data_IF_186724368747
#
_entry.id   IF_186724368747
#
_cell.length_a   1.000
_cell.length_b   1.000
_cell.length_c   1.000
_cell.angle_alpha   90.00
_cell.angle_beta   90.00
_cell.angle_gamma   90.00
#
_symmetry.space_group_name_H-M   'P 1'
#
loop_
_entity.id
_entity.type
_entity.pdbx_description
1 polymer ?
#
# COMPACT_ATOMS: atom_id res chain seq x y z
N UNK A 1 19.60 36.52 -47.06
CA UNK A 1 18.41 35.77 -46.15
C UNK A 1 18.09 34.67 -46.51
N UNK A 2 18.67 33.54 -46.03
CA UNK A 2 18.33 31.96 -46.49
C UNK A 2 17.53 31.49 -45.10
N UNK A 3 16.53 31.20 -44.84
CA UNK A 3 16.00 30.94 -43.60
C UNK A 3 16.03 29.38 -44.01
N UNK A 4 16.97 28.38 -43.53
CA UNK A 4 16.62 26.68 -43.82
C UNK A 4 15.86 26.48 -42.37
N UNK A 5 14.79 25.63 -43.20
CA UNK A 5 13.39 25.61 -42.15
C UNK A 5 13.81 24.07 -42.01
N UNK A 6 14.33 23.74 -40.91
CA UNK A 6 14.61 22.26 -40.23
C UNK A 6 13.30 21.51 -40.21
N UNK A 7 12.72 21.05 -41.01
CA UNK A 7 12.04 20.02 -40.95
C UNK A 7 12.02 19.17 -39.49
N UNK A 8 11.56 19.37 -38.60
CA UNK A 8 11.66 18.38 -37.40
C UNK A 8 10.23 16.91 -37.89
N UNK A 9 10.85 16.05 -38.60
CA UNK A 9 10.08 14.96 -38.98
C UNK A 9 10.33 14.25 -37.14
N UNK A 10 9.53 14.10 -36.47
CA UNK A 10 8.64 13.65 -35.28
C UNK A 10 8.40 12.21 -36.02
N UNK A 11 9.32 11.77 -35.64
CA UNK A 11 9.47 9.72 -36.12
C UNK A 11 9.03 9.49 -35.20
N UNK A 12 6.89 9.56 -35.64
CA UNK A 12 6.32 8.63 -34.56
C UNK A 12 6.51 7.21 -34.86
N UNK A 13 7.62 6.37 -34.58
CA UNK A 13 7.81 5.15 -34.36
C UNK A 13 6.50 4.73 -33.74
N UNK A 14 5.58 4.03 -34.40
CA UNK A 14 4.88 3.07 -34.18
C UNK A 14 4.73 2.38 -32.94
N UNK A 15 4.32 2.69 -31.76
CA UNK A 15 4.45 2.31 -30.13
C UNK A 15 3.08 1.02 -30.57
N UNK A 16 2.85 0.61 -31.58
CA UNK A 16 1.15 0.18 -31.95
C UNK A 16 1.27 -1.16 -31.29
N UNK A 17 2.08 -1.33 -30.63
CA UNK A 17 2.22 -3.04 -29.92
C UNK A 17 1.98 -3.28 -28.05
N UNK A 18 2.09 -2.03 -27.37
CA UNK A 18 1.86 -2.33 -25.81
C UNK A 18 0.41 -1.92 -25.55
N UNK A 19 0.44 -2.14 -24.39
CA UNK A 19 -1.05 -2.16 -23.70
C UNK A 19 -1.10 -0.40 -23.72
N UNK A 20 -2.28 -0.08 -23.90
CA UNK A 20 -2.43 1.71 -24.18
C UNK A 20 -2.95 2.30 -22.59
N UNK A 21 -2.48 3.22 -22.10
CA UNK A 21 -2.63 3.99 -21.06
C UNK A 21 -3.97 3.29 -20.38
N UNK A 22 -5.12 2.92 -20.79
CA UNK A 22 -6.32 2.51 -20.27
C UNK A 22 -6.03 1.44 -19.98
N UNK A 23 -5.16 0.22 -20.45
CA UNK A 23 -5.30 -0.92 -20.52
C UNK A 23 -3.55 -0.95 -19.54
N UNK A 24 -3.20 -0.03 -19.07
CA UNK A 24 -2.20 0.16 -17.84
C UNK A 24 -2.42 0.49 -17.11
N UNK A 25 -3.69 1.56 -16.65
CA UNK A 25 -4.44 1.79 -15.70
C UNK A 25 -5.12 0.54 -14.94
N UNK A 26 -6.08 -0.02 -15.65
CA UNK A 26 -6.80 -1.15 -15.90
C UNK A 26 -5.86 -2.82 -15.54
N UNK A 27 -4.68 -2.90 -15.94
CA UNK A 27 -3.92 -3.95 -14.73
C UNK A 27 -3.40 -3.25 -13.58
N UNK A 28 -3.25 -2.18 -13.23
CA UNK A 28 -2.95 -1.69 -12.29
C UNK A 28 -3.71 -1.70 -10.79
N UNK A 29 -5.00 -1.46 -11.63
CA UNK A 29 -6.33 -1.52 -11.02
C UNK A 29 -6.52 -2.75 -10.55
N UNK A 30 -6.31 -3.63 -11.11
CA UNK A 30 -6.43 -5.39 -11.03
C UNK A 30 -5.76 -5.58 -9.79
N UNK A 31 -4.43 -5.25 -10.01
CA UNK A 31 -3.48 -5.72 -8.87
C UNK A 31 -3.99 -4.79 -7.64
N UNK A 32 -4.25 -3.72 -7.47
CA UNK A 32 -4.58 -3.04 -6.16
C UNK A 32 -5.71 -3.79 -5.31
N UNK A 33 -6.75 -4.13 -6.38
CA UNK A 33 -8.05 -5.24 -6.14
C UNK A 33 -7.69 -6.24 -4.95
N UNK A 34 -6.73 -6.62 -5.88
CA UNK A 34 -6.42 -7.89 -5.38
C UNK A 34 -5.25 -8.08 -3.80
N UNK A 35 -4.51 -7.12 -3.80
CA UNK A 35 -3.58 -6.70 -3.31
C UNK A 35 -4.38 -6.28 -1.90
N UNK A 36 -5.49 -5.21 -1.79
CA UNK A 36 -5.97 -4.56 -0.62
C UNK A 36 -6.09 -5.38 0.74
N UNK A 37 -6.85 -6.37 0.18
CA UNK A 37 -7.09 -7.62 1.59
C UNK A 37 -5.92 -7.52 2.36
N UNK A 38 -4.63 -7.64 1.72
CA UNK A 38 -3.13 -7.87 1.90
C UNK A 38 -3.08 -6.89 3.13
N UNK A 39 -2.70 -5.49 2.52
CA UNK A 39 -2.87 -4.56 3.44
C UNK A 39 -3.71 -4.67 4.82
N UNK A 40 -4.78 -4.73 4.25
CA UNK A 40 -6.08 -4.50 5.71
C UNK A 40 -5.42 -6.00 6.87
N UNK A 41 -5.52 -6.84 6.19
CA UNK A 41 -4.80 -7.89 7.50
C UNK A 41 -3.59 -7.52 7.96
N UNK A 42 -2.64 -6.90 7.56
CA UNK A 42 -1.53 -6.15 8.10
C UNK A 42 -1.51 -5.37 9.07
N UNK A 43 -2.81 -4.57 8.53
CA UNK A 43 -3.22 -3.42 9.85
C UNK A 43 -3.89 -4.02 10.97
N UNK A 44 -4.47 -4.97 10.65
CA UNK A 44 -5.65 -5.34 11.58
C UNK A 44 -4.20 -6.33 12.91
N UNK A 45 -3.57 -6.49 12.26
CA UNK A 45 -2.46 -7.05 13.07
C UNK A 45 -1.23 -6.25 13.89
N UNK A 46 -1.33 -5.48 13.19
CA UNK A 46 -0.94 -3.84 14.28
C UNK A 46 -2.06 -3.18 14.81
N UNK A 47 -3.23 -3.38 14.81
CA UNK A 47 -4.22 -2.64 15.56
C UNK A 47 -3.93 -3.44 17.30
N UNK A 48 -3.97 -4.95 16.61
CA UNK A 48 -3.64 -5.92 18.09
C UNK A 48 -2.56 -5.82 18.93
N UNK A 49 -1.45 -5.35 18.32
CA UNK A 49 0.50 -5.44 18.68
C UNK A 49 -0.15 -4.02 19.62
N UNK A 50 -1.12 -2.74 19.12
CA UNK A 50 -0.77 -1.45 19.17
C UNK A 50 -1.51 -1.65 20.64
N UNK A 51 -2.58 -2.17 20.73
CA UNK A 51 -3.61 -2.31 22.11
C UNK A 51 -3.18 -3.24 23.03
N UNK A 52 -2.74 -3.83 23.20
CA UNK A 52 -1.89 -4.97 23.69
C UNK A 52 -0.39 -4.19 24.44
N UNK A 53 -0.15 -3.51 23.70
CA UNK A 53 1.34 -2.36 23.92
C UNK A 53 0.88 -1.36 24.80
N UNK A 54 -0.13 -0.81 24.85
CA UNK A 54 -0.65 0.26 25.58
C UNK A 54 -1.51 0.00 26.83
N UNK A 55 -1.78 -1.40 26.96
CA UNK A 55 -2.40 -1.65 27.84
C UNK A 55 -1.25 -1.74 28.57
N UNK A 56 -0.13 -2.55 28.22
CA UNK A 56 1.05 -2.98 29.96
C UNK A 56 1.68 -1.13 30.04
N UNK A 57 1.65 -0.50 29.55
CA UNK A 57 1.70 0.93 30.11
C UNK A 57 0.35 1.28 31.43
N UNK A 58 1.11 1.58 32.47
CA UNK A 58 0.66 2.05 33.85
C UNK A 58 0.22 3.74 33.40
N UNK A 59 -1.14 3.29 34.34
CA UNK A 59 -1.84 4.75 34.00
C UNK A 59 -1.37 5.48 35.46
N UNK A 60 -0.93 6.93 35.32
CA UNK A 60 -0.55 7.13 36.65
C UNK A 60 -1.36 7.50 37.60
N UNK A 61 -1.14 7.28 38.81
CA UNK A 61 -1.82 7.64 39.42
C UNK A 61 -3.03 9.13 39.43
N UNK A 62 -2.30 9.91 39.43
CA UNK A 62 -3.05 11.48 39.19
C UNK A 62 -4.41 11.49 38.26
N UNK A 63 -4.20 10.30 37.36
CA UNK A 63 -5.40 10.44 36.35
C UNK A 63 -5.81 9.64 36.82
N UNK A 64 -5.80 8.32 37.47
CA UNK A 64 -7.30 7.69 37.78
C UNK A 64 -7.97 7.88 39.32
N UNK A 65 -7.32 9.19 39.99
CA UNK A 65 -8.09 9.82 40.64
C UNK A 65 -8.78 10.64 40.41
N UNK A 66 -8.85 10.92 39.81
CA UNK A 66 -9.93 11.30 38.58
C UNK A 66 -10.86 11.31 37.75
N UNK A 67 -10.00 10.49 36.30
CA UNK A 67 -10.89 9.59 36.00
C UNK A 67 -10.74 8.30 35.70
N UNK A 68 -11.78 7.07 35.55
CA UNK A 68 -11.39 5.63 35.66
C UNK A 68 -10.45 5.31 34.27
N UNK A 69 -9.38 4.21 35.27
CA UNK A 69 -8.93 3.51 34.05
C UNK A 69 -9.17 3.03 32.95
N UNK A 70 -10.21 2.74 32.74
CA UNK A 70 -11.13 2.04 31.82
C UNK A 70 -11.28 2.75 30.81
N UNK A 71 -11.91 4.01 30.88
CA UNK A 71 -12.19 5.27 30.42
C UNK A 71 -11.11 5.56 29.24
N UNK A 72 -9.91 6.46 30.79
CA UNK A 72 -8.73 6.42 29.34
C UNK A 72 -7.90 5.46 28.76
N UNK A 73 -8.18 4.29 28.72
CA UNK A 73 -7.69 2.59 27.92
C UNK A 73 -8.92 3.02 26.80
N UNK A 74 -10.01 2.91 27.06
CA UNK A 74 -10.95 2.78 25.82
C UNK A 74 -11.01 4.17 24.91
N UNK A 75 -10.82 5.18 25.53
CA UNK A 75 -10.33 6.34 24.46
C UNK A 75 -9.13 6.31 24.03
N UNK A 76 -8.14 5.22 24.01
CA UNK A 76 -7.05 5.42 23.87
C UNK A 76 -7.19 4.21 22.58
N UNK A 77 -7.69 2.91 22.74
CA UNK A 77 -7.82 1.69 21.86
C UNK A 77 -8.96 2.73 20.45
N UNK A 78 -10.15 3.79 21.25
CA UNK A 78 -10.88 3.99 19.89
C UNK A 78 -10.03 5.24 19.35
N UNK A 79 -9.17 5.81 19.86
CA UNK A 79 -7.95 6.59 18.92
C UNK A 79 -7.27 5.99 17.78
N UNK A 80 -6.44 4.99 18.44
CA UNK A 80 -5.68 4.11 17.62
C UNK A 80 -6.58 2.91 16.20
N UNK A 81 -7.82 2.77 16.66
CA UNK A 81 -8.81 2.57 15.45
C UNK A 81 -8.89 3.39 14.67
N UNK A 82 -9.41 4.35 15.14
CA UNK A 82 -9.76 5.30 14.00
C UNK A 82 -8.31 5.66 13.18
N UNK A 83 -7.36 6.13 13.76
CA UNK A 83 -6.17 6.41 13.12
C UNK A 83 -5.60 4.78 12.02
N UNK A 84 -6.00 4.00 12.67
CA UNK A 84 -5.73 2.66 11.40
C UNK A 84 -6.77 2.75 10.52
N UNK A 85 -7.91 3.25 10.70
CA UNK A 85 -9.06 3.01 9.94
C UNK A 85 -8.86 4.10 8.82
N UNK A 86 -8.34 5.28 8.95
CA UNK A 86 -8.32 6.53 8.20
C UNK A 86 -7.09 6.17 7.21
N UNK A 87 -5.92 5.47 8.27
CA UNK A 87 -4.44 4.63 7.56
C UNK A 87 -5.13 3.85 6.71
N UNK A 88 -5.77 3.36 7.08
CA UNK A 88 -5.71 1.69 6.09
C UNK A 88 -7.09 2.19 4.61
N UNK A 89 -8.07 3.53 4.76
CA UNK A 89 -8.42 3.74 3.58
C UNK A 89 -7.55 4.58 3.00
N UNK A 90 -6.85 5.60 3.50
CA UNK A 90 -5.80 6.29 2.56
C UNK A 90 -4.97 5.21 1.68
N UNK A 91 -4.43 3.94 2.46
CA UNK A 91 -3.70 3.08 2.01
C UNK A 91 -3.94 2.31 0.82
N UNK A 92 -5.10 1.68 1.11
CA UNK A 92 -6.11 1.08 0.19
C UNK A 92 -6.55 2.19 -0.86
N UNK A 93 -6.65 2.77 -1.02
CA UNK A 93 -7.52 4.10 -1.77
C UNK A 93 -6.73 3.35 -3.48
N UNK A 94 -7.96 3.29 -4.09
CA UNK A 94 -7.43 2.32 -5.35
C UNK A 94 -6.28 3.40 -5.89
N UNK A 95 -6.72 5.00 -6.38
CA UNK A 95 -5.94 6.10 -6.78
C UNK A 95 -4.21 5.72 -6.54
N UNK A 96 -4.26 5.58 -5.67
CA UNK A 96 -2.77 5.64 -4.56
C UNK A 96 -2.63 4.44 -4.65
N UNK A 97 -2.79 3.14 -4.48
CA UNK A 97 -2.43 1.60 -4.44
C UNK A 97 -1.93 1.31 -5.98
N UNK A 98 -3.15 1.63 -6.84
CA UNK A 98 -2.81 1.27 -8.23
C UNK A 98 -2.34 2.51 -8.96
N UNK A 99 -1.70 3.70 -8.82
CA UNK A 99 -0.70 4.55 -8.91
C UNK A 99 0.55 3.79 -8.93
N UNK A 100 0.94 3.25 -7.34
CA UNK A 100 2.08 2.61 -7.25
C UNK A 100 2.07 1.39 -7.83
N UNK A 101 1.00 1.01 -8.07
CA UNK A 101 1.28 -0.40 -9.03
C UNK A 101 1.83 0.15 -10.81
N UNK A 102 1.20 0.71 -10.96
CA UNK A 102 1.47 1.87 -12.42
C UNK A 102 2.56 2.05 -12.51
N UNK A 103 3.45 2.37 -11.72
CA UNK A 103 4.85 2.74 -11.59
C UNK A 103 5.94 1.92 -12.15
N UNK A 104 5.56 0.69 -10.40
CA UNK A 104 6.19 -0.28 -10.64
C UNK A 104 6.50 -1.40 -11.57
N UNK A 105 5.22 -0.98 -12.29
CA UNK A 105 5.06 -1.86 -13.99
C UNK A 105 5.49 -1.67 -14.91
N UNK A 106 5.01 -0.38 -15.03
CA UNK A 106 5.05 0.22 -16.01
C UNK A 106 6.72 1.37 -16.35
N UNK A 107 6.93 2.40 -15.67
CA UNK A 107 7.90 3.05 -15.25
C UNK A 107 8.92 2.66 -14.31
N UNK A 108 9.32 2.45 -13.56
CA UNK A 108 10.69 1.65 -12.71
C UNK A 108 11.55 0.95 -13.48
N UNK A 109 12.74 0.60 -13.28
CA UNK A 109 13.37 -0.37 -13.83
C UNK A 109 12.88 -1.57 -14.19
N UNK A 110 13.48 -1.75 -15.81
CA UNK A 110 12.61 -3.00 -17.01
C UNK A 110 11.22 -2.69 -16.72
N UNK A 111 10.72 -1.54 -17.20
CA UNK A 111 9.54 -1.75 -17.14
C UNK A 111 8.72 -2.27 -18.08
N UNK A 112 7.43 -2.92 -18.10
CA UNK A 112 6.60 -3.68 -19.38
C UNK A 112 5.69 -2.59 -20.07
N UNK A 113 6.97 -2.13 -20.76
CA UNK A 113 6.77 -1.25 -22.19
C UNK A 113 7.78 -1.48 -23.39
N UNK A 114 7.53 -1.25 -24.55
CA UNK A 114 8.20 -1.65 -26.04
C UNK A 114 7.50 -2.36 -27.05
N UNK A 115 8.37 -2.58 -27.99
CA UNK A 115 8.02 -3.85 -29.04
C UNK A 115 7.61 -4.95 -28.60
N UNK A 116 6.23 -5.47 -28.81
CA UNK A 116 5.84 -6.81 -28.67
C UNK A 116 6.16 -7.66 -29.99
N UNK A 117 6.94 -6.81 -31.20
CA UNK A 117 6.99 -8.24 -32.12
C UNK A 117 8.39 -8.26 -32.62
N UNK A 118 8.94 -8.12 -31.38
CA UNK A 118 10.69 -8.49 -31.65
C UNK A 118 11.08 -8.90 -30.45
N UNK A 119 11.25 -10.54 -30.27
CA UNK A 119 10.68 -11.58 -31.35
C UNK A 119 9.16 -11.42 -31.62
N UNK A 120 8.92 -11.68 -33.03
CA UNK A 120 7.40 -12.48 -33.23
C UNK A 120 6.98 -13.23 -32.90
N UNK A 121 6.07 -13.33 -31.27
CA UNK A 121 5.73 -14.47 -31.22
C UNK A 121 3.98 -14.78 -31.27
N UNK A 122 3.15 -13.68 -31.26
CA UNK A 122 1.88 -13.86 -31.70
C UNK A 122 1.23 -13.44 -33.12
N UNK A 123 0.18 -13.99 -33.10
CA UNK A 123 -0.21 -14.10 -34.96
C UNK A 123 -1.41 -12.36 -35.16
N UNK A 124 -1.22 -11.71 -33.95
CA UNK A 124 -2.14 -10.71 -34.12
C UNK A 124 -1.82 -9.71 -32.75
N UNK A 125 -1.72 -8.50 -33.18
CA UNK A 125 -2.13 -7.31 -32.85
C UNK A 125 -1.94 -6.79 -31.31
N UNK A 126 -3.27 -6.89 -31.45
CA UNK A 126 -4.46 -6.79 -30.80
C UNK A 126 -5.57 -7.72 -30.57
N UNK A 127 -6.58 -8.12 -29.84
CA UNK A 127 -8.26 -8.83 -30.10
C UNK A 127 -8.86 -7.87 -30.84
N UNK A 128 -9.50 -8.46 -31.50
CA UNK A 128 -10.67 -7.74 -31.87
C UNK A 128 -11.37 -7.22 -30.75
N UNK A 129 -12.18 -6.21 -30.81
CA UNK A 129 -13.98 -5.72 -30.65
C UNK A 129 -14.27 -6.31 -29.62
N UNK A 130 -14.50 -6.83 -28.30
CA UNK A 130 -15.41 -7.60 -27.52
C UNK A 130 -14.44 -8.77 -27.61
N UNK A 131 -13.32 -9.25 -27.91
CA UNK A 131 -12.59 -10.58 -27.40
C UNK A 131 -10.97 -9.78 -26.95
N UNK A 132 -10.96 -11.14 -26.05
CA UNK A 132 -9.68 -10.83 -24.69
C UNK A 132 -8.74 -11.35 -25.81
N UNK A 133 -7.54 -11.42 -25.29
CA UNK A 133 -6.41 -11.96 -25.06
C UNK A 133 -6.28 -13.63 -24.78
N UNK A 134 -5.74 -14.45 -25.24
CA UNK A 134 -6.02 -16.10 -24.37
C UNK A 134 -4.85 -16.23 -23.67
N UNK A 135 -5.40 -17.74 -22.68
CA UNK A 135 -4.25 -18.25 -22.17
C UNK A 135 -3.07 -18.40 -23.02
N UNK A 136 -2.99 -19.15 -24.44
CA UNK A 136 -2.18 -19.63 -25.13
C UNK A 136 -1.49 -18.51 -25.56
N UNK A 137 -1.89 -17.10 -25.64
CA UNK A 137 -1.06 -15.95 -26.30
C UNK A 137 -0.43 -15.70 -24.97
N UNK A 138 -0.70 -15.74 -23.84
CA UNK A 138 0.30 -15.57 -22.89
C UNK A 138 1.19 -16.00 -22.55
N UNK A 139 0.50 -17.99 -22.89
CA UNK A 139 2.20 -18.73 -22.14
C UNK A 139 3.11 -18.53 -23.85
N UNK A 140 2.91 -17.76 -24.96
CA UNK A 140 3.62 -17.68 -26.16
C UNK A 140 4.76 -16.31 -25.79
N UNK A 141 4.28 -15.67 -24.67
CA UNK A 141 4.69 -14.18 -24.75
C UNK A 141 6.10 -14.07 -23.49
N UNK A 142 6.58 -15.09 -24.05
CA UNK A 142 8.13 -15.66 -23.37
C UNK A 142 9.43 -14.67 -23.27
N UNK A 143 8.62 -12.93 -24.01
CA UNK A 143 9.94 -11.97 -23.31
C UNK A 143 9.15 -10.75 -22.97
N UNK A 144 10.10 -10.11 -22.03
CA UNK A 144 9.50 -8.91 -21.24
C UNK A 144 8.83 -7.79 -22.39
N UNK A 145 8.08 -7.48 -22.24
CA UNK A 145 7.60 -6.62 -23.37
C UNK A 145 6.24 -5.29 -23.23
N UNK A 146 5.58 -4.75 -23.25
CA UNK A 146 4.59 -4.06 -23.29
C UNK A 146 2.99 -4.54 -23.13
N UNK A 147 2.73 -5.94 -24.31
CA UNK A 147 1.46 -5.87 -23.57
C UNK A 147 1.08 -6.95 -22.84
N UNK A 148 -0.47 -7.30 -22.72
CA UNK A 148 -0.86 -7.78 -21.55
C UNK A 148 -0.58 -9.56 -21.08
N UNK A 149 -0.14 -9.93 -22.46
CA UNK A 149 0.53 -11.74 -22.78
C UNK A 149 1.49 -11.29 -22.09
N UNK A 150 2.32 -11.07 -22.03
CA UNK A 150 3.69 -10.47 -22.04
C UNK A 150 3.55 -10.65 -20.25
N UNK A 151 2.63 -9.18 -19.90
CA UNK A 151 2.48 -9.28 -18.01
C UNK A 151 2.31 -10.28 -17.88
N UNK A 152 1.15 -10.95 -18.59
CA UNK A 152 0.06 -12.50 -18.14
C UNK A 152 1.17 -13.47 -17.81
N UNK A 153 2.28 -13.86 -19.27
CA UNK A 153 3.72 -14.86 -18.66
C UNK A 153 4.63 -14.62 -17.78
N UNK A 154 4.81 -13.45 -17.36
CA UNK A 154 5.73 -12.66 -16.25
C UNK A 154 4.92 -12.19 -14.90
N UNK A 155 3.84 -13.28 -14.86
CA UNK A 155 2.48 -12.89 -13.34
C UNK A 155 3.57 -12.83 -11.93
N UNK A 156 4.54 -13.56 -11.93
CA UNK A 156 4.98 -13.81 -10.39
C UNK A 156 6.15 -12.70 -10.15
N UNK A 157 6.89 -12.25 -11.88
CA UNK A 157 7.70 -10.94 -11.33
C UNK A 157 6.39 -9.80 -10.89
N UNK A 158 5.80 -9.62 -12.00
CA UNK A 158 5.07 -8.06 -11.70
C UNK A 158 4.15 -8.16 -10.24
N UNK A 159 4.17 -9.65 -9.47
CA UNK A 159 3.67 -9.67 -8.07
C UNK A 159 4.50 -9.28 -7.49
N UNK A 160 5.81 -9.63 -7.41
CA UNK A 160 7.16 -9.38 -6.45
C UNK A 160 7.24 -7.94 -6.80
N UNK A 161 7.30 -7.32 -7.88
CA UNK A 161 7.26 -5.68 -8.35
C UNK A 161 5.74 -4.87 -7.20
N UNK A 162 4.91 -5.55 -7.30
CA UNK A 162 4.04 -4.74 -6.80
C UNK A 162 3.69 -4.71 -5.05
N UNK A 163 4.49 -6.35 -5.01
CA UNK A 163 4.67 -6.96 -3.42
C UNK A 163 6.01 -5.54 -3.21
N UNK A 164 7.09 -5.67 -3.25
CA UNK A 164 8.00 -4.74 -3.67
C UNK A 164 7.96 -3.20 -2.89
N UNK A 165 6.89 -2.91 -4.11
CA UNK A 165 6.05 -1.39 -3.45
C UNK A 165 5.52 -1.54 -2.33
N UNK A 166 4.67 -1.99 -2.08
CA UNK A 166 3.59 -2.31 -1.04
C UNK A 166 4.82 -2.16 0.12
N UNK A 167 5.82 -2.79 0.25
CA UNK A 167 6.79 -2.82 1.66
C UNK A 167 7.47 -1.68 2.05
N UNK A 168 7.66 -0.94 0.82
CA UNK A 168 8.66 0.43 0.79
C UNK A 168 7.48 1.25 0.78
N UNK A 169 6.19 1.62 0.79
CA UNK A 169 4.87 2.00 1.05
C UNK A 169 4.91 2.02 2.28
N UNK A 170 4.52 1.33 2.84
CA UNK A 170 4.28 0.87 4.37
C UNK A 170 5.59 1.14 5.31
N UNK A 171 6.39 1.23 5.17
CA UNK A 171 7.35 1.63 5.75
C UNK A 171 7.86 2.87 5.70
N UNK A 172 7.81 3.57 4.77
CA UNK A 172 7.63 5.14 4.11
C UNK A 172 6.75 5.43 5.79
N UNK A 173 5.02 5.07 5.18
CA UNK A 173 4.12 5.54 6.47
C UNK A 173 4.51 5.41 7.71
N UNK A 174 4.81 4.14 7.76
CA UNK A 174 5.34 4.09 9.74
C UNK A 174 7.14 4.56 10.18
N UNK A 175 7.81 5.57 9.01
CA UNK A 175 8.77 6.36 9.01
C UNK A 175 8.45 7.14 10.37
N UNK A 176 9.59 7.59 11.08
CA UNK A 176 9.83 8.47 12.33
C UNK A 176 9.30 9.76 11.87
N UNK A 177 10.48 9.96 11.15
CA UNK A 177 10.71 11.42 10.65
C UNK A 177 9.41 12.27 10.15
N UNK A 178 8.87 11.32 8.85
CA UNK A 178 7.78 11.72 8.26
C UNK A 178 6.48 10.84 7.93
N UNK A 179 6.40 9.70 8.29
CA UNK A 179 5.63 8.95 8.36
C UNK A 179 4.19 9.30 8.76
N UNK A 180 3.04 9.25 7.76
CA UNK A 180 1.51 9.63 8.29
C UNK A 180 1.26 8.66 9.53
N UNK A 181 1.21 7.47 9.67
CA UNK A 181 1.07 6.46 10.06
C UNK A 181 1.80 7.06 11.82
N UNK A 182 2.76 6.86 11.59
CA UNK A 182 3.01 7.71 13.28
C UNK A 182 2.67 8.56 13.62
N UNK A 183 2.91 10.03 12.66
CA UNK A 183 2.32 10.82 13.19
C UNK A 183 0.41 10.92 13.47
N UNK A 184 -0.27 10.09 12.78
CA UNK A 184 -1.74 9.86 13.24
C UNK A 184 -1.47 9.37 14.90
N UNK A 185 -1.01 8.11 14.56
CA UNK A 185 -0.76 7.44 16.33
C UNK A 185 -0.64 8.16 17.09
N UNK A 186 0.77 9.05 17.14
CA UNK A 186 1.20 10.20 18.47
C UNK A 186 -0.16 11.31 18.43
N UNK A 187 -0.57 11.81 17.23
CA UNK A 187 -1.32 12.88 17.43
C UNK A 187 -2.39 12.41 18.37
N UNK A 188 -3.02 11.09 18.09
CA UNK A 188 -3.94 10.42 18.69
C UNK A 188 -4.12 10.04 19.85
N UNK A 189 -3.18 9.26 20.53
CA UNK A 189 -2.31 9.38 21.98
C UNK A 189 -2.40 10.53 22.56
N UNK A 190 -2.03 11.52 22.58
CA UNK A 190 -2.32 12.74 23.13
C UNK A 190 -3.35 13.37 23.18
N UNK A 191 -4.26 13.28 21.69
CA UNK A 191 -5.65 14.12 21.71
C UNK A 191 -6.78 12.98 22.66
N UNK A 192 -6.18 12.09 23.13
CA UNK A 192 -7.13 10.63 23.59
C UNK A 192 -6.87 11.71 25.23
N UNK A 193 -5.66 11.11 25.55
CA UNK A 193 -5.14 11.26 27.32
C UNK A 193 -5.73 12.65 27.38
N UNK A 194 -5.70 13.69 27.01
CA UNK A 194 -6.05 14.99 27.04
C UNK A 194 -7.41 15.19 26.83
N UNK A 195 -7.96 14.54 26.12
CA UNK A 195 -9.53 14.58 25.96
C UNK A 195 -9.95 14.04 27.10
N UNK A 196 -9.68 12.85 27.60
CA UNK A 196 -10.47 12.02 29.10
C UNK A 196 -9.65 13.34 30.12
N UNK A 197 -8.87 13.90 30.44
CA UNK A 197 -9.07 14.71 31.44
C UNK A 197 -9.79 15.90 31.20
N UNK A 198 -9.96 16.54 29.75
CA UNK A 198 -10.65 17.87 29.94
C UNK A 198 -12.08 17.99 30.21
N UNK A 199 -12.83 16.32 29.34
CA UNK A 199 -13.77 15.71 29.73
C UNK A 199 -14.56 15.31 31.41
N UNK A 200 -13.83 15.36 31.92
CA UNK A 200 -13.55 14.90 33.40
C UNK A 200 -13.09 15.96 34.11
N UNK A 201 -13.18 17.40 33.98
CA UNK A 201 -13.09 18.28 34.49
C UNK A 201 -11.70 18.64 34.96
N UNK A 202 -10.68 17.27 34.87
CA UNK A 202 -9.40 17.19 35.05
C UNK A 202 -8.15 18.22 33.76
N UNK A 203 -8.50 18.87 33.67
CA UNK A 203 -7.87 19.39 32.45
C UNK A 203 -6.69 20.44 32.77
N UNK A 204 -6.66 20.49 34.19
CA UNK A 204 -5.55 21.37 34.40
C UNK A 204 -4.28 19.92 35.16
N UNK A 205 -4.28 18.57 34.71
CA UNK A 205 -3.54 18.30 34.94
C UNK A 205 -2.74 17.19 33.41
N UNK A 206 -3.23 18.58 32.32
CA UNK A 206 -2.06 18.57 31.30
C UNK A 206 -0.77 19.22 31.43
N UNK A 207 -0.91 19.89 32.16
CA UNK A 207 0.54 20.71 32.54
C UNK A 207 1.26 19.68 33.72
N UNK A 208 0.82 18.50 34.27
CA UNK A 208 1.47 17.83 35.53
C UNK A 208 2.66 16.72 34.59
N UNK A 209 3.80 16.79 35.14
CA UNK A 209 4.70 16.17 34.81
C UNK A 209 4.99 14.75 34.39
N UNK A 210 3.71 13.81 35.21
CA UNK A 210 3.51 12.46 35.93
C UNK A 210 2.42 12.45 33.78
N UNK A 211 1.44 12.85 33.79
CA UNK A 211 0.93 13.08 32.70
C UNK A 211 1.44 13.06 31.46
N UNK A 212 2.81 13.97 31.32
CA UNK A 212 3.69 14.12 30.30
C UNK A 212 4.82 12.97 30.14
N UNK A 213 5.00 12.02 31.41
CA UNK A 213 5.91 10.60 31.13
C UNK A 213 4.89 9.97 30.74
N UNK A 214 3.48 9.63 31.13
CA UNK A 214 2.91 8.67 30.43
C UNK A 214 2.59 8.62 28.81
N UNK A 215 2.22 10.04 28.36
CA UNK A 215 2.19 10.25 27.30
C UNK A 215 3.52 9.75 26.58
N UNK A 216 4.54 10.42 26.66
CA UNK A 216 5.76 9.60 26.57
C UNK A 216 6.09 8.27 26.72
N UNK A 217 5.80 7.42 27.15
CA UNK A 217 5.77 5.95 26.89
C UNK A 217 4.97 5.78 26.27
N UNK A 218 3.58 6.07 26.04
CA UNK A 218 2.41 5.60 25.06
C UNK A 218 3.22 5.99 23.80
N UNK A 219 3.75 7.01 22.81
CA UNK A 219 4.58 7.84 21.83
C UNK A 219 5.74 6.43 22.02
N UNK A 220 6.62 6.42 22.64
CA UNK A 220 7.35 5.34 22.85
C UNK A 220 7.23 3.91 22.41
N UNK A 221 6.44 3.40 22.85
CA UNK A 221 5.69 2.42 22.95
C UNK A 221 5.01 2.09 21.23
N UNK A 222 4.28 2.36 20.77
CA UNK A 222 3.79 2.87 19.57
C UNK A 222 4.83 3.03 18.46
N UNK A 223 5.98 3.90 18.42
CA UNK A 223 6.93 3.83 17.83
C UNK A 223 7.96 2.55 17.61
N UNK A 224 8.00 1.88 18.98
CA UNK A 224 8.55 0.13 18.77
C UNK A 224 7.96 -0.77 18.41
N UNK A 225 6.57 -0.74 18.68
CA UNK A 225 5.59 -1.17 18.12
C UNK A 225 5.25 -1.30 16.07
N UNK A 226 5.31 -0.08 15.87
CA UNK A 226 5.57 0.23 14.69
C UNK A 226 6.69 -0.08 13.82
N UNK A 227 8.02 0.23 14.60
CA UNK A 227 9.49 -0.52 13.91
C UNK A 227 9.11 -1.90 14.06
N UNK A 228 8.63 -2.97 15.20
CA UNK A 228 8.34 -4.35 15.28
C UNK A 228 7.70 -4.56 14.13
N UNK A 229 6.23 -3.84 13.67
CA UNK A 229 5.29 -4.39 12.31
C UNK A 229 6.35 -4.01 10.91
N UNK A 230 7.04 -2.92 10.98
CA UNK A 230 7.74 -3.01 9.66
C UNK A 230 8.92 -4.00 9.71
N UNK A 231 9.44 -4.54 10.66
CA UNK A 231 10.66 -5.36 10.51
C UNK A 231 9.83 -6.71 10.46
N UNK A 232 8.98 -6.75 11.29
CA UNK A 232 8.28 -8.50 11.05
C UNK A 232 7.27 -8.86 10.36
N UNK A 233 6.45 -7.56 9.96
CA UNK A 233 5.16 -7.59 9.05
C UNK A 233 5.27 -7.24 7.93
N UNK A 234 5.88 -6.05 8.02
CA UNK A 234 5.64 -5.63 6.35
C UNK A 234 7.38 -6.12 5.07
N UNK A 235 7.76 -6.18 5.64
CA UNK A 235 9.39 -6.83 5.54
C UNK A 235 8.80 -8.22 5.31
N UNK A 236 8.09 -8.71 4.92
CA UNK A 236 8.40 -10.24 4.87
C UNK A 236 6.24 -10.46 4.53
N UNK A 237 5.91 -9.39 3.91
CA UNK A 237 4.28 -8.89 3.44
C UNK A 237 4.21 -9.96 2.30
N UNK A 238 3.29 -11.22 1.99
CA UNK A 238 3.19 -12.05 1.71
C UNK A 238 4.47 -13.25 1.54
N UNK A 239 5.00 -13.36 2.31
CA UNK A 239 6.50 -14.45 2.38
C UNK A 239 5.53 -15.22 3.90
N UNK A 240 5.39 -14.52 4.46
CA UNK A 240 4.58 -15.23 5.51
C UNK A 240 3.32 -16.04 5.38
N UNK A 241 3.56 -17.97 5.99
CA UNK A 241 2.41 -18.81 5.90
C UNK A 241 0.71 -18.23 5.96
N UNK A 242 0.46 -17.68 6.84
CA UNK A 242 -0.97 -17.00 6.90
C UNK A 242 -0.91 -15.59 5.93
N UNK A 243 -0.05 -15.22 5.24
CA UNK A 243 -0.86 -14.11 3.99
C UNK A 243 -0.47 -14.91 2.21
N UNK A 244 -0.21 -16.49 2.71
CA UNK A 244 -0.12 -16.80 1.08
C UNK A 244 -0.90 -17.50 0.47
N UNK A 245 -2.54 -17.42 1.08
CA UNK A 245 -3.36 -17.78 0.08
C UNK A 245 -3.96 -16.21 -0.18
N UNK A 246 -4.07 -15.46 0.68
CA UNK A 246 -4.01 -13.75 0.01
C UNK A 246 -3.64 -13.57 -0.62
N UNK A 247 -1.91 -13.57 -1.12
CA UNK A 247 -1.24 -13.17 -1.89
C UNK A 247 -0.73 -13.79 -3.19
N UNK A 248 -1.32 -15.27 -3.36
CA UNK A 248 -1.40 -16.09 -4.48
C UNK A 248 -2.80 -16.66 -4.51
N UNK A 249 -3.74 -16.80 -4.23
CA UNK A 249 -4.90 -17.72 -4.68
C UNK A 249 -5.85 -17.11 -5.90
N UNK A 250 -5.15 -16.23 -6.50
CA UNK A 250 -5.57 -15.41 -7.86
C UNK A 250 -5.53 -15.38 -8.73
N UNK A 251 -4.10 -15.96 -9.12
CA UNK A 251 -3.56 -16.28 -10.37
C UNK A 251 -4.17 -16.13 -11.70
N UNK A 252 -5.27 -17.12 -11.30
CA UNK A 252 -5.96 -17.19 -12.80
C UNK A 252 -7.03 -16.21 -13.52
N UNK A 253 -7.60 -15.55 -11.55
CA UNK A 253 -8.58 -14.45 -11.92
C UNK A 253 -7.56 -13.36 -12.67
N UNK A 254 -5.88 -12.96 -11.90
CA UNK A 254 -5.63 -11.92 -12.66
C UNK A 254 -5.40 -12.16 -13.72
N UNK A 255 -4.55 -12.99 -14.58
CA UNK A 255 -4.44 -13.43 -15.73
C UNK A 255 -5.93 -13.39 -16.45
N UNK A 256 -6.70 -13.30 -16.26
CA UNK A 256 -8.04 -12.81 -17.34
C UNK A 256 -7.88 -11.55 -16.93
N UNK A 257 -8.34 -10.89 -16.02
CA UNK A 257 -7.99 -9.64 -16.15
C UNK A 257 -7.03 -8.48 -16.33
N UNK A 258 -5.67 -9.79 -16.58
CA UNK A 258 -4.77 -8.82 -17.19
C UNK A 258 -5.32 -8.60 -19.09
N UNK A 259 -5.67 -10.32 -19.59
CA UNK A 259 -5.77 -10.53 -20.37
C UNK A 259 -6.52 -9.78 -21.35
N UNK A 260 -7.92 -9.53 -20.92
CA UNK A 260 -9.38 -8.84 -21.34
C UNK A 260 -8.96 -6.99 -22.09
N UNK A 261 -7.94 -6.67 -21.13
CA UNK A 261 -7.65 -5.37 -21.90
C UNK A 261 -6.58 -5.66 -23.70
N UNK A 262 -7.37 -4.82 -24.31
CA UNK A 262 -6.58 -4.75 -25.71
C UNK A 262 -4.87 -4.32 -25.57
#
# INVERSE_FOLDING_TARGET
>A
MLMKSVSLLLLAASTVFACEMDCRRGVSKGFAGFYEPVIKDSVTNLHSELSKAIEKITVPTVITQKVERSEVLSDLEDSIENSLTDFTAMATAQSRLAEGFYQVIFNEELPYKGDCNNPKRLNRKMPPPGESWTMEECRKMNYRCGNPPSICYFLEDVKQRCIGRMRRQLTEYASFDNGYLVRSLVRGARKSVYGSLSNNGAGKLSEDAQVESYIAKLVSATIRTLDIWVTEDVRQLCDKPSQKELCNSWDEEIKREILKWP
#
